data_IF_798302420435
#
_entry.id   IF_798302420435
#
_cell.length_a   1.000
_cell.length_b   1.000
_cell.length_c   1.000
_cell.angle_alpha   90.00
_cell.angle_beta   90.00
_cell.angle_gamma   90.00
#
_symmetry.space_group_name_H-M   'P 1'
#
loop_
_entity.id
_entity.type
_entity.pdbx_description
1 polymer ?
#
# COMPACT_ATOMS: atom_id res chain seq x y z
N UNK A 1 -24.04 43.52 -8.23
CA UNK A 1 -23.15 42.34 -9.01
C UNK A 1 -21.82 41.86 -7.99
N UNK A 2 -21.90 41.21 -6.77
CA UNK A 2 -20.63 40.88 -6.24
C UNK A 2 -20.03 39.23 -6.87
N UNK A 3 -19.02 39.55 -7.51
CA UNK A 3 -17.88 38.64 -8.17
C UNK A 3 -18.10 37.70 -7.06
N UNK A 4 -18.03 36.38 -7.54
CA UNK A 4 -17.95 34.96 -7.04
C UNK A 4 -16.19 35.61 -6.85
N UNK A 5 -15.73 35.47 -5.54
CA UNK A 5 -14.02 35.68 -4.94
C UNK A 5 -13.63 34.13 -5.70
N UNK A 6 -12.86 34.32 -6.92
CA UNK A 6 -12.31 32.71 -7.34
C UNK A 6 -11.65 31.94 -6.09
N UNK A 7 -12.02 30.98 -5.95
CA UNK A 7 -11.76 29.84 -5.23
C UNK A 7 -10.21 29.97 -4.89
N UNK A 8 -9.84 30.14 -3.80
CA UNK A 8 -8.39 29.80 -3.50
C UNK A 8 -7.88 28.48 -4.20
N UNK A 9 -7.07 28.40 -5.17
CA UNK A 9 -6.75 27.01 -6.10
C UNK A 9 -6.21 26.36 -4.47
N UNK A 10 -7.13 25.10 -4.13
CA UNK A 10 -6.03 24.52 -3.32
C UNK A 10 -4.91 23.93 -4.11
N UNK A 11 -3.30 24.33 -3.97
CA UNK A 11 -2.44 24.46 -4.23
C UNK A 11 -1.98 23.03 -3.25
N UNK A 12 -1.57 21.86 -3.50
CA UNK A 12 -1.11 20.93 -2.89
C UNK A 12 0.41 21.42 -2.18
N UNK A 13 0.57 20.80 -1.15
CA UNK A 13 2.14 20.97 -0.75
C UNK A 13 3.18 20.05 -1.26
N UNK A 14 4.30 20.05 -1.56
CA UNK A 14 5.07 19.00 -1.78
C UNK A 14 5.00 18.28 -0.39
N UNK A 15 4.87 16.97 -0.93
CA UNK A 15 5.22 15.98 0.48
C UNK A 15 6.68 15.78 0.84
N UNK A 16 6.96 16.13 2.21
CA UNK A 16 8.47 16.42 1.97
C UNK A 16 9.56 14.86 1.87
N UNK A 17 8.89 14.13 2.26
CA UNK A 17 9.42 12.65 2.03
C UNK A 17 8.60 11.48 1.64
N UNK A 18 8.39 11.26 0.64
CA UNK A 18 7.54 9.83 -0.05
C UNK A 18 8.46 8.58 -0.02
N UNK A 19 8.04 7.47 0.80
CA UNK A 19 7.93 6.08 0.71
C UNK A 19 7.46 5.40 -0.34
N UNK A 20 8.38 4.26 -0.88
CA UNK A 20 7.71 3.24 -1.34
C UNK A 20 8.61 2.15 -1.26
N UNK A 21 7.34 1.09 -0.56
CA UNK A 21 7.26 0.00 0.08
C UNK A 21 7.72 -1.22 -0.69
N UNK A 22 7.83 -2.09 -1.52
CA UNK A 22 8.37 -2.95 -2.07
C UNK A 22 8.66 -4.41 -1.52
N UNK A 23 7.69 -5.35 -0.87
CA UNK A 23 8.09 -6.57 -0.76
C UNK A 23 8.45 -7.18 -2.23
N UNK A 24 9.40 -8.15 -1.68
CA UNK A 24 10.48 -8.87 -2.77
C UNK A 24 10.61 -10.51 -2.46
N UNK A 25 10.29 -11.84 -3.18
CA UNK A 25 10.81 -12.82 -2.86
C UNK A 25 10.73 -13.66 -4.35
N UNK A 26 11.85 -13.79 -4.82
CA UNK A 26 12.64 -14.59 -5.85
C UNK A 26 12.26 -13.74 -7.18
N UNK A 27 12.26 -12.42 -7.01
CA UNK A 27 12.29 -11.45 -7.97
C UNK A 27 13.38 -11.38 -8.80
N UNK A 28 14.57 -11.46 -8.77
CA UNK A 28 15.58 -11.97 -9.45
C UNK A 28 15.81 -10.91 -10.91
N UNK A 29 14.75 -11.94 -11.75
CA UNK A 29 14.70 -11.64 -13.40
C UNK A 29 13.95 -10.23 -13.28
N UNK A 30 13.06 -9.95 -12.34
CA UNK A 30 12.25 -8.54 -12.69
C UNK A 30 12.96 -7.54 -11.80
N UNK A 31 13.20 -7.62 -10.93
CA UNK A 31 14.17 -6.74 -10.12
C UNK A 31 14.99 -5.25 -10.56
N UNK A 32 15.94 -5.69 -11.74
CA UNK A 32 16.25 -4.05 -12.62
C UNK A 32 15.32 -3.90 -13.09
N UNK A 33 14.33 -3.72 -13.81
CA UNK A 33 13.09 -3.42 -14.61
C UNK A 33 12.11 -2.71 -13.38
N UNK A 34 12.11 -3.07 -12.60
CA UNK A 34 10.74 -2.94 -11.27
C UNK A 34 11.61 -1.36 -10.60
N UNK A 35 12.77 -1.82 -10.22
CA UNK A 35 13.70 -1.37 -9.67
C UNK A 35 13.66 0.52 -10.37
N UNK A 36 14.06 -0.20 -11.75
CA UNK A 36 14.42 1.83 -12.58
C UNK A 36 13.10 2.31 -12.67
N UNK A 37 12.04 1.84 -13.41
CA UNK A 37 10.33 2.22 -13.38
C UNK A 37 10.05 2.96 -12.17
N UNK A 38 10.50 2.54 -11.07
CA UNK A 38 9.79 3.13 -9.60
C UNK A 38 10.88 4.43 -9.44
N UNK A 39 12.05 4.12 -9.73
CA UNK A 39 13.52 5.29 -9.28
C UNK A 39 12.60 6.36 -10.73
N UNK A 40 12.53 6.33 -11.77
CA UNK A 40 12.27 7.31 -12.95
C UNK A 40 10.57 7.53 -12.61
N UNK A 41 9.83 7.36 -11.85
CA UNK A 41 8.41 7.25 -11.51
C UNK A 41 8.23 8.78 -10.15
N UNK A 42 9.62 8.48 -8.91
CA UNK A 42 9.53 8.77 -8.43
C UNK A 42 10.15 10.45 -8.25
N UNK A 43 11.50 9.99 -9.79
CA UNK A 43 12.33 11.36 -9.98
C UNK A 43 11.06 12.16 -10.89
N UNK A 44 10.12 11.77 -11.55
CA UNK A 44 8.99 12.50 -12.19
C UNK A 44 8.29 13.50 -11.15
N UNK A 45 8.17 12.91 -10.24
CA UNK A 45 6.76 12.99 -9.10
C UNK A 45 7.92 14.21 -8.35
N UNK A 46 8.83 14.33 -8.01
CA UNK A 46 9.76 15.20 -7.57
C UNK A 46 10.05 16.26 -8.50
N UNK A 47 10.12 16.04 -9.79
CA UNK A 47 10.81 17.19 -10.59
C UNK A 47 9.31 18.15 -11.06
N UNK A 48 7.78 17.62 -10.56
CA UNK A 48 6.96 18.38 -11.06
C UNK A 48 6.30 18.41 -9.70
N UNK A 49 7.25 18.26 -8.47
CA UNK A 49 7.11 19.20 -7.36
C UNK A 49 6.26 18.62 -6.14
N UNK A 50 5.61 17.43 -6.40
CA UNK A 50 4.54 16.55 -5.79
C UNK A 50 5.49 16.07 -4.86
N UNK A 51 6.52 15.54 -4.49
CA UNK A 51 6.84 15.50 -3.34
C UNK A 51 8.69 16.21 -3.18
N UNK A 52 8.97 16.73 -2.22
CA UNK A 52 10.41 16.73 -1.93
C UNK A 52 11.80 15.92 -2.36
N UNK A 53 11.47 14.95 -1.90
CA UNK A 53 12.49 13.69 -1.77
C UNK A 53 11.75 12.27 -1.68
N UNK A 54 12.60 11.30 -1.64
CA UNK A 54 11.88 10.04 -1.16
C UNK A 54 13.19 9.00 -1.54
N UNK A 55 12.10 7.51 -0.89
CA UNK A 55 13.04 6.68 -0.79
C UNK A 55 12.50 5.52 -1.49
N UNK A 56 13.01 4.23 -1.70
CA UNK A 56 12.82 3.16 -2.14
C UNK A 56 13.02 1.93 -0.99
N UNK A 57 12.21 1.27 -0.14
CA UNK A 57 12.40 0.33 1.22
C UNK A 57 11.88 -1.02 0.38
N UNK A 58 12.98 -1.67 -0.51
CA UNK A 58 13.12 -3.34 -0.61
C UNK A 58 12.88 -4.08 0.15
N UNK A 59 11.82 -4.75 0.30
CA UNK A 59 12.24 -5.76 1.27
C UNK A 59 12.16 -7.10 0.84
N UNK A 60 13.57 -8.09 1.31
CA UNK A 60 13.61 -9.48 0.68
C UNK A 60 13.70 -10.38 1.72
N UNK A 61 12.26 -10.70 1.35
CA UNK A 61 11.75 -12.18 2.53
C UNK A 61 12.45 -13.49 2.28
N UNK A 62 13.77 -13.45 2.41
CA UNK A 62 14.59 -14.47 2.70
C UNK A 62 14.15 -15.43 0.80
N UNK A 63 14.87 -14.29 -0.01
CA UNK A 63 14.83 -15.14 -1.39
C UNK A 63 15.76 -16.16 -1.34
N UNK A 64 15.47 -17.29 -2.25
CA UNK A 64 16.52 -18.27 -2.40
C UNK A 64 16.92 -18.44 -4.00
N UNK A 65 17.06 -16.73 -4.43
CA UNK A 65 17.63 -16.81 -6.02
C UNK A 65 18.47 -15.47 -5.59
N UNK A 66 19.13 -14.37 -6.80
CA UNK A 66 19.74 -13.21 -6.50
C UNK A 66 19.26 -11.90 -6.48
N UNK A 67 18.23 -12.26 -5.63
CA UNK A 67 17.09 -10.67 -5.29
C UNK A 67 17.53 -10.48 -4.73
N UNK A 68 18.14 -11.19 -3.21
CA UNK A 68 19.08 -10.13 -1.65
C UNK A 68 20.14 -9.48 -2.38
N UNK A 69 21.12 -9.79 -2.99
CA UNK A 69 21.64 -9.44 -3.32
C UNK A 69 21.81 -8.64 -3.90
N UNK A 70 21.10 -8.46 -5.47
CA UNK A 70 20.77 -7.14 -6.27
C UNK A 70 19.98 -6.02 -5.03
N UNK A 71 19.33 -6.32 -4.52
CA UNK A 71 18.76 -5.12 -3.55
C UNK A 71 19.92 -4.20 -2.62
N UNK A 72 21.08 -5.16 -1.84
CA UNK A 72 21.98 -4.81 -1.26
C UNK A 72 22.99 -3.92 -2.20
N UNK A 73 23.58 -4.42 -4.00
CA UNK A 73 23.86 -3.76 -4.89
C UNK A 73 23.15 -2.10 -5.09
N UNK A 74 22.03 -2.21 -5.51
CA UNK A 74 21.32 -1.62 -5.21
C UNK A 74 21.16 -0.33 -4.47
N UNK A 75 20.97 -0.61 -3.19
CA UNK A 75 21.22 0.09 -2.35
C UNK A 75 22.56 0.63 -1.91
N UNK A 76 23.75 0.12 -2.26
CA UNK A 76 25.02 0.74 -2.08
C UNK A 76 25.37 1.37 -3.72
N UNK A 77 24.81 1.29 -4.22
CA UNK A 77 24.95 2.59 -5.48
C UNK A 77 24.03 4.07 -5.57
N UNK A 78 22.71 3.46 -4.76
CA UNK A 78 22.18 4.83 -4.62
C UNK A 78 21.32 5.22 -2.84
N UNK A 79 21.79 6.35 -2.88
CA UNK A 79 21.23 6.45 -0.98
C UNK A 79 19.76 6.52 -0.57
N UNK A 80 19.47 6.68 -2.37
CA UNK A 80 17.61 6.99 -1.94
C UNK A 80 17.10 4.83 -1.87
N UNK A 81 17.74 4.08 -1.86
CA UNK A 81 17.41 2.74 -1.93
C UNK A 81 17.28 1.98 -0.64
N UNK A 82 16.77 1.38 -0.16
CA UNK A 82 17.14 0.60 1.21
C UNK A 82 16.76 -0.67 1.19
N UNK A 83 17.28 -1.80 1.66
CA UNK A 83 17.47 -2.99 1.86
C UNK A 83 17.11 -2.95 3.09
N UNK A 84 16.23 -4.66 3.35
CA UNK A 84 15.65 -4.77 3.97
C UNK A 84 15.74 -6.55 4.63
N UNK A 85 16.10 -7.27 5.37
CA UNK A 85 16.15 -8.73 4.41
C UNK A 85 15.86 -9.50 6.00
N UNK A 86 14.64 -10.51 5.90
CA UNK A 86 14.62 -11.40 6.75
C UNK A 86 15.37 -12.88 7.06
N UNK A 87 15.45 -13.32 7.96
CA UNK A 87 16.45 -14.26 8.30
C UNK A 87 15.61 -15.59 7.85
N UNK A 88 14.24 -15.27 7.40
CA UNK A 88 13.34 -16.37 7.19
C UNK A 88 12.18 -16.13 6.29
N UNK A 89 11.54 -16.40 5.67
CA UNK A 89 9.99 -15.68 4.65
C UNK A 89 9.05 -15.83 6.13
N UNK A 90 8.69 -14.99 5.81
CA UNK A 90 7.33 -14.09 7.04
C UNK A 90 6.33 -14.05 5.93
N UNK A 91 6.23 -14.21 4.34
CA UNK A 91 5.12 -14.22 4.26
C UNK A 91 4.53 -12.62 3.46
N UNK A 92 4.27 -12.44 2.55
CA UNK A 92 3.18 -10.94 2.16
C UNK A 92 3.33 -9.88 3.52
N UNK A 93 2.54 -10.43 4.22
CA UNK A 93 2.27 -9.70 5.04
C UNK A 93 2.90 -9.26 6.66
N UNK A 94 4.16 -10.12 6.00
CA UNK A 94 5.36 -10.07 7.09
C UNK A 94 6.25 -9.20 6.25
N UNK A 95 6.49 -8.75 5.31
CA UNK A 95 7.22 -7.89 4.05
C UNK A 95 6.46 -6.49 4.38
N UNK A 96 5.25 -6.66 4.38
CA UNK A 96 4.66 -5.06 4.42
C UNK A 96 4.94 -4.46 5.68
N UNK A 97 4.84 -5.20 6.62
CA UNK A 97 4.89 -5.01 7.74
C UNK A 97 6.14 -4.35 8.40
N UNK A 98 6.97 -4.96 8.05
CA UNK A 98 8.51 -4.81 7.90
C UNK A 98 8.85 -3.98 7.06
N UNK A 99 8.42 -3.22 6.06
CA UNK A 99 8.81 -2.36 4.87
C UNK A 99 7.85 -0.92 5.85
N UNK A 100 6.58 -1.22 6.04
CA UNK A 100 5.74 0.33 6.65
C UNK A 100 6.27 0.86 7.90
N UNK A 101 7.41 -0.38 8.69
CA UNK A 101 7.49 0.05 9.75
C UNK A 101 9.34 0.58 9.30
N UNK A 102 9.73 0.47 8.37
CA UNK A 102 11.14 0.66 8.05
C UNK A 102 11.05 2.25 7.34
N UNK A 103 9.82 2.30 6.46
CA UNK A 103 9.57 3.65 5.62
C UNK A 103 10.04 4.52 6.99
N UNK A 104 10.37 5.91 6.41
CA UNK A 104 10.57 7.41 7.11
C UNK A 104 9.57 8.31 6.09
N UNK A 105 9.14 7.88 5.30
CA UNK A 105 8.31 9.04 4.56
C UNK A 105 6.78 9.47 5.62
N UNK A 106 6.53 10.73 4.63
CA UNK A 106 5.26 11.60 5.35
C UNK A 106 4.24 10.63 4.53
N UNK A 107 4.27 10.28 3.31
CA UNK A 107 3.33 9.35 2.75
C UNK A 107 4.35 8.21 2.25
N UNK A 108 3.65 7.14 2.37
CA UNK A 108 4.38 5.67 1.88
C UNK A 108 3.18 4.93 0.85
N UNK A 109 3.91 4.53 -0.06
CA UNK A 109 3.13 3.99 -1.00
C UNK A 109 3.67 2.51 -0.93
N UNK A 110 2.76 1.46 -0.36
CA UNK A 110 3.13 0.09 -0.83
C UNK A 110 2.76 -0.68 -2.28
N UNK A 111 3.16 -0.63 -2.87
CA UNK A 111 2.66 -1.80 -4.35
C UNK A 111 3.74 -3.28 -4.34
N UNK A 112 3.68 -4.26 -5.03
CA UNK A 112 3.93 -5.15 -5.44
C UNK A 112 5.06 -4.96 -6.53
N UNK A 113 5.88 -5.96 -6.17
CA UNK A 113 7.33 -6.01 -7.22
C UNK A 113 6.92 -6.50 -8.73
N UNK A 114 5.67 -6.75 -8.99
CA UNK A 114 5.13 -6.45 -10.41
C UNK A 114 4.68 -5.30 -11.07
N UNK A 115 5.01 -4.29 -10.28
CA UNK A 115 3.82 -3.05 -10.73
C UNK A 115 2.64 -3.34 -11.36
N UNK A 116 1.59 -3.58 -10.59
CA UNK A 116 0.41 -3.62 -11.28
C UNK A 116 -0.72 -2.75 -11.59
N UNK A 117 -0.04 -1.75 -11.56
CA UNK A 117 -0.72 -0.26 -12.18
C UNK A 117 0.31 0.34 -12.95
N UNK A 118 -0.40 1.31 -13.65
CA UNK A 118 0.77 2.74 -14.77
C UNK A 118 0.67 3.97 -13.23
N UNK A 119 2.82 3.69 -12.81
CA UNK A 119 3.06 4.47 -11.86
C UNK A 119 3.05 5.87 -12.83
N UNK A 120 2.71 6.05 -13.92
CA UNK A 120 2.04 7.90 -14.25
C UNK A 120 0.82 8.33 -13.73
N UNK A 121 0.19 7.39 -13.01
CA UNK A 121 -1.25 7.73 -12.29
C UNK A 121 -0.50 8.96 -10.85
N UNK A 122 0.91 8.29 -10.43
CA UNK A 122 1.59 8.56 -8.76
C UNK A 122 0.83 10.15 -9.08
N UNK A 123 0.87 11.09 -10.01
CA UNK A 123 0.70 12.32 -9.73
C UNK A 123 -0.35 12.89 -9.02
N UNK A 124 -1.68 11.82 -9.88
CA UNK A 124 -3.07 11.79 -10.24
C UNK A 124 -2.86 11.61 -8.42
N UNK A 125 -2.66 10.18 -8.51
CA UNK A 125 -2.94 9.79 -6.19
C UNK A 125 -2.60 10.25 -5.63
N UNK A 126 -1.37 11.30 -5.53
CA UNK A 126 -0.68 12.12 -4.33
C UNK A 126 -1.87 13.35 -4.12
N UNK A 127 -2.05 14.14 -5.65
CA UNK A 127 -3.20 14.80 -5.39
C UNK A 127 -4.17 14.84 -4.85
N UNK A 128 -5.27 13.41 -5.12
CA UNK A 128 -6.03 13.05 -4.59
C UNK A 128 -5.91 13.10 -2.99
N UNK A 129 -4.91 12.49 -2.62
CA UNK A 129 -4.78 11.85 -1.26
C UNK A 129 -4.83 13.11 -0.36
N UNK A 130 -4.23 14.30 -0.89
CA UNK A 130 -4.33 15.77 -0.09
C UNK A 130 -5.22 15.97 -0.54
N UNK A 131 -6.08 16.27 -1.62
CA UNK A 131 -7.03 17.37 -1.57
C UNK A 131 -8.34 16.54 -0.82
N UNK A 132 -8.55 15.53 -0.49
CA UNK A 132 -9.35 14.52 0.48
C UNK A 132 -9.26 14.59 1.73
N UNK A 133 -7.78 15.16 1.77
CA UNK A 133 -7.17 15.02 3.32
C UNK A 133 -7.49 13.12 3.78
N UNK A 134 -7.09 12.50 3.29
CA UNK A 134 -7.52 10.96 3.26
C UNK A 134 -6.15 10.45 3.98
N UNK A 135 -6.14 9.63 5.16
CA UNK A 135 -5.59 9.04 5.90
C UNK A 135 -4.44 7.55 5.22
N UNK A 136 -5.54 7.64 4.30
CA UNK A 136 -5.36 6.01 3.24
C UNK A 136 -5.94 6.57 2.02
N UNK A 137 -5.47 6.22 0.89
CA UNK A 137 -5.75 6.14 -0.77
C UNK A 137 -5.61 4.16 -0.89
N UNK A 138 -6.62 3.90 -1.22
CA UNK A 138 -6.59 2.05 -1.71
C UNK A 138 -7.52 2.07 -3.29
N UNK A 139 -6.33 1.97 -3.93
CA UNK A 139 -6.71 1.32 -5.18
C UNK A 139 -7.73 0.42 -5.23
N UNK A 140 -8.38 0.25 -6.39
CA UNK A 140 -9.01 -0.91 -7.25
C UNK A 140 -8.92 -1.15 -8.64
N UNK A 141 -9.00 -2.21 -9.38
CA UNK A 141 -9.11 -2.69 -10.15
C UNK A 141 -10.20 -1.97 -10.99
N UNK A 142 -10.23 -1.71 -12.10
CA UNK A 142 -11.62 -0.92 -13.54
C UNK A 142 -11.46 -2.55 -13.88
N UNK A 143 -10.42 -2.78 -14.02
CA UNK A 143 -10.79 -4.56 -15.04
C UNK A 143 -10.45 -5.61 -14.72
N UNK A 144 -11.48 -6.80 -14.54
CA UNK A 144 -11.01 -7.57 -14.47
C UNK A 144 -11.15 -9.07 -15.35
N UNK A 145 -11.27 -8.57 -16.66
CA UNK A 145 -11.68 -9.30 -17.64
C UNK A 145 -10.65 -10.60 -18.00
N UNK A 146 -9.56 -10.24 -17.42
CA UNK A 146 -8.15 -11.05 -17.64
C UNK A 146 -8.28 -12.24 -16.96
N UNK A 147 -9.29 -11.67 -15.76
CA UNK A 147 -9.23 -12.84 -14.42
C UNK A 147 -9.64 -14.02 -14.44
N UNK A 148 -9.51 -15.26 -14.60
CA UNK A 148 -10.16 -17.14 -14.76
C UNK A 148 -11.48 -16.67 -13.63
N UNK A 149 -13.03 -17.52 -14.68
CA UNK A 149 -14.19 -17.43 -13.36
C UNK A 149 -13.40 -17.67 -12.14
N UNK A 150 -12.75 -18.46 -11.74
CA UNK A 150 -12.72 -19.38 -10.41
C UNK A 150 -11.84 -17.97 -9.73
N UNK A 151 -10.55 -17.43 -9.90
CA UNK A 151 -10.33 -16.47 -8.94
C UNK A 151 -11.23 -15.23 -8.72
N UNK A 152 -12.35 -14.66 -10.11
CA UNK A 152 -13.13 -13.98 -9.54
C UNK A 152 -14.47 -14.15 -8.20
N UNK A 153 -14.43 -15.68 -8.45
CA UNK A 153 -15.18 -16.15 -7.74
C UNK A 153 -14.58 -15.96 -5.97
N UNK A 154 -13.39 -16.26 -5.88
CA UNK A 154 -12.76 -16.41 -4.60
C UNK A 154 -12.61 -14.84 -4.68
N UNK A 155 -12.10 -13.99 -5.22
CA UNK A 155 -11.90 -12.54 -4.66
C UNK A 155 -13.43 -11.93 -4.14
N UNK A 156 -14.42 -12.19 -4.98
CA UNK A 156 -15.82 -11.89 -4.64
C UNK A 156 -16.29 -12.10 -3.23
N UNK A 157 -16.31 -13.87 -3.15
CA UNK A 157 -16.22 -14.05 -1.91
C UNK A 157 -15.37 -13.40 -0.56
N UNK A 158 -13.99 -13.02 -0.51
CA UNK A 158 -12.85 -12.83 0.42
C UNK A 158 -13.81 -11.22 0.77
N UNK A 159 -14.43 -10.41 -0.31
CA UNK A 159 -14.42 -9.39 -0.21
C UNK A 159 -16.15 -9.19 0.68
N UNK A 160 -16.50 -10.14 0.48
CA UNK A 160 -18.13 -10.42 0.93
C UNK A 160 -17.86 -10.37 2.42
N UNK A 161 -16.53 -11.34 3.02
CA UNK A 161 -16.77 -11.51 4.38
C UNK A 161 -15.51 -10.55 4.84
N UNK A 162 -15.11 -9.66 4.15
CA UNK A 162 -14.22 -8.51 4.57
C UNK A 162 -15.09 -7.72 4.94
N UNK A 163 -16.09 -7.32 3.91
CA UNK A 163 -17.34 -6.73 4.39
C UNK A 163 -18.41 -6.73 5.38
N UNK A 164 -18.55 -8.22 5.55
CA UNK A 164 -19.52 -8.38 6.51
C UNK A 164 -18.85 -8.53 8.01
N UNK A 165 -17.35 -9.08 8.13
CA UNK A 165 -16.81 -9.51 9.87
C UNK A 165 -16.20 -7.96 9.89
N UNK A 166 -15.73 -7.30 9.25
CA UNK A 166 -15.08 -6.24 9.45
C UNK A 166 -15.87 -5.24 9.66
N UNK A 167 -17.36 -4.81 8.25
CA UNK A 167 -18.42 -3.81 8.22
C UNK A 167 -17.05 -2.76 7.20
N UNK A 168 -16.53 -3.20 6.17
CA UNK A 168 -15.73 -2.61 5.47
C UNK A 168 -16.44 -2.25 4.16
N UNK A 169 -16.60 -1.12 3.45
CA UNK A 169 -17.16 -1.28 2.47
C UNK A 169 -15.68 -0.60 1.31
N UNK A 170 -14.91 -1.72 0.86
CA UNK A 170 -13.66 -1.68 0.13
C UNK A 170 -14.14 -2.36 -1.04
N UNK A 171 -13.98 -1.68 -2.40
CA UNK A 171 -14.29 -2.64 -3.34
C UNK A 171 -13.03 -4.17 -3.74
N UNK A 172 -11.51 -3.67 -4.01
CA UNK A 172 -10.62 -4.64 -3.98
C UNK A 172 -9.77 -4.35 -2.88
N UNK A 173 -9.72 -5.17 -1.60
CA UNK A 173 -8.86 -4.62 -0.40
C UNK A 173 -7.58 -5.24 -1.24
N UNK A 174 -7.37 -6.36 -1.63
CA UNK A 174 -5.73 -6.95 -1.79
C UNK A 174 -5.13 -6.93 -3.00
N UNK A 175 -5.39 -5.13 -3.57
CA UNK A 175 -4.77 -4.80 -4.95
C UNK A 175 -3.75 -3.93 -4.26
N UNK A 176 -2.67 -3.92 -4.61
CA UNK A 176 -1.75 -3.55 -4.09
C UNK A 176 -0.99 -2.12 -4.93
N UNK A 177 -1.74 -1.31 -4.26
CA UNK A 177 -1.48 -0.02 -4.35
C UNK A 177 -2.10 0.76 -3.32
N UNK A 178 -1.75 1.37 -2.80
CA UNK A 178 -2.26 2.01 -1.37
C UNK A 178 -0.95 3.04 -0.93
N UNK A 179 -1.88 4.05 -0.83
CA UNK A 179 -0.91 5.42 -0.57
C UNK A 179 -1.52 5.45 0.95
N UNK A 180 -0.37 6.02 1.88
CA UNK A 180 -0.83 5.99 3.58
C UNK A 180 0.40 7.11 4.16
N UNK A 181 -0.68 8.15 4.54
CA UNK A 181 0.29 8.99 5.79
C UNK A 181 0.66 8.01 6.94
N UNK A 182 2.00 9.09 7.40
CA UNK A 182 2.69 8.59 8.32
C UNK A 182 1.54 8.62 9.79
N UNK A 183 1.11 9.08 9.60
CA UNK A 183 -0.21 9.77 11.15
C UNK A 183 -1.27 8.31 10.97
N UNK A 184 -1.02 7.30 10.05
CA UNK A 184 -2.01 6.11 10.19
C UNK A 184 -1.18 5.28 10.51
N UNK A 185 -0.40 4.93 10.19
CA UNK A 185 1.24 3.92 10.18
C UNK A 185 1.29 4.30 11.78
N UNK A 186 1.35 5.19 12.72
CA UNK A 186 1.69 5.47 13.89
C UNK A 186 0.67 5.01 14.63
N UNK A 187 -0.56 5.07 14.32
CA UNK A 187 -2.12 4.86 15.25
C UNK A 187 -2.30 3.91 14.84
N UNK A 188 -1.86 3.00 14.36
CA UNK A 188 -2.26 1.17 14.53
C UNK A 188 -1.06 0.17 14.58
N UNK A 189 -1.52 -0.81 15.08
CA UNK A 189 -0.15 -1.60 14.87
C UNK A 189 -0.96 -2.78 13.82
N UNK A 190 -0.59 -3.31 13.00
CA UNK A 190 -0.62 -4.55 11.95
C UNK A 190 0.03 -5.76 12.34
N UNK A 191 -0.58 -7.07 12.39
CA UNK A 191 -0.27 -7.92 12.91
C UNK A 191 -0.28 -9.35 11.85
N UNK A 192 -0.94 -8.88 11.30
CA UNK A 192 -1.17 -10.33 9.89
C UNK A 192 0.37 -10.57 9.50
N UNK A 193 0.58 -11.80 8.90
CA UNK A 193 1.72 -12.30 8.15
C UNK A 193 1.15 -12.54 7.22
N UNK A 194 0.02 -12.80 7.15
CA UNK A 194 -1.15 -13.54 5.36
C UNK A 194 -0.98 -12.14 4.80
N UNK A 195 -2.02 -12.92 3.44
CA UNK A 195 -2.49 -11.35 2.24
C UNK A 195 -3.59 -11.46 3.27
N UNK A 196 -3.81 -11.26 4.35
CA UNK A 196 -5.25 -10.55 5.06
C UNK A 196 -4.62 -9.16 5.69
N UNK A 197 -3.61 -8.61 5.45
CA UNK A 197 -3.03 -7.76 6.14
C UNK A 197 -3.69 -6.40 5.48
N UNK A 198 -3.90 -6.33 3.76
CA UNK A 198 -4.53 -4.81 3.20
C UNK A 198 -5.70 -4.99 3.91
N UNK A 199 -6.71 -5.75 4.61
CA UNK A 199 -8.05 -5.67 5.33
C UNK A 199 -7.54 -5.74 6.51
N UNK A 200 -6.78 -5.96 7.10
CA UNK A 200 -6.31 -5.06 8.81
C UNK A 200 -5.87 -3.95 8.79
N UNK A 201 -5.09 -3.51 7.98
CA UNK A 201 -4.25 -2.30 7.32
C UNK A 201 -5.55 -1.25 7.25
N UNK A 202 -6.49 -1.53 6.33
CA UNK A 202 -7.86 -0.71 6.11
C UNK A 202 -8.64 -0.63 7.31
N UNK A 203 -9.12 -2.15 7.76
CA UNK A 203 -10.32 -2.23 8.84
C UNK A 203 -9.76 -0.98 10.18
N UNK A 204 -8.36 -1.67 10.45
CA UNK A 204 -7.99 -0.83 12.05
C UNK A 204 -7.81 0.57 11.59
N UNK A 205 -7.28 1.20 10.14
CA UNK A 205 -7.54 2.61 10.28
C UNK A 205 -8.73 3.20 9.96
N UNK A 206 -10.27 2.47 9.49
CA UNK A 206 -11.01 2.83 9.34
C UNK A 206 -11.78 3.08 10.94
N UNK A 207 -11.59 1.89 11.57
CA UNK A 207 -12.29 1.49 13.01
C UNK A 207 -11.16 2.75 13.94
N UNK A 208 -9.64 3.10 13.54
CA UNK A 208 -9.18 4.56 14.32
C UNK A 208 -9.67 6.24 13.99
N UNK A 209 -10.84 5.83 12.98
CA UNK A 209 -11.18 7.28 12.16
C UNK A 209 -10.58 7.87 11.15
N UNK A 210 -9.58 6.95 10.58
CA UNK A 210 -8.50 8.16 9.40
C UNK A 210 -9.85 7.58 8.21
N UNK A 211 -9.90 8.55 7.51
CA UNK A 211 -10.44 8.65 6.25
C UNK A 211 -9.90 7.86 5.12
N UNK A 212 -10.27 7.18 4.63
CA UNK A 212 -9.98 6.25 3.03
C UNK A 212 -10.80 6.81 2.32
N UNK A 213 -10.13 6.64 0.98
CA UNK A 213 -10.95 7.06 -0.61
C UNK A 213 -10.23 5.64 -1.34
N UNK A 214 -11.22 5.61 -2.27
CA UNK A 214 -10.61 4.62 -3.30
C UNK A 214 -10.31 5.46 -4.58
N UNK A 215 -9.80 4.87 -5.18
CA UNK A 215 -9.85 5.27 -6.32
C UNK A 215 -9.60 4.11 -7.84
N UNK A 216 -10.16 3.98 -8.74
CA UNK A 216 -9.66 2.76 -9.66
C UNK A 216 -8.64 3.16 -10.44
N UNK A 217 -8.09 2.23 -10.58
CA UNK A 217 -6.99 2.23 -11.53
C UNK A 217 -7.00 0.78 -12.37
N UNK A 218 -6.51 1.06 -14.06
CA UNK A 218 -5.88 0.08 -14.97
C UNK A 218 -5.46 -0.75 -14.39
N UNK A 219 -5.33 -1.96 -14.41
CA UNK A 219 -4.44 -3.49 -14.23
C UNK A 219 -3.96 -3.69 -15.14
N UNK A 220 -2.48 -3.91 -14.59
CA UNK A 220 -2.23 -4.36 -15.73
C UNK A 220 -1.47 -6.14 -15.10
N UNK A 221 -1.88 -6.84 -15.78
CA UNK A 221 -2.13 -8.51 -15.61
C UNK A 221 -0.10 -8.66 -15.54
N UNK A 222 -0.36 -9.65 -14.40
CA UNK A 222 1.53 -9.99 -14.46
C UNK A 222 1.76 -10.85 -16.04
N UNK A 223 2.68 -10.62 -16.30
CA UNK A 223 3.76 -10.84 -17.76
C UNK A 223 4.37 -11.89 -17.33
N UNK A 224 4.92 -12.36 -16.08
CA UNK A 224 5.59 -13.50 -15.36
C UNK A 224 4.88 -14.08 -13.92
N UNK A 225 4.79 -15.56 -14.17
CA UNK A 225 4.56 -16.29 -12.10
C UNK A 225 3.48 -16.48 -11.88
N UNK A 226 2.89 -17.42 -11.60
CA UNK A 226 2.06 -17.79 -11.41
C UNK A 226 1.84 -17.46 -9.15
N UNK A 227 0.25 -17.63 -9.62
CA UNK A 227 -0.50 -16.78 -8.64
C UNK A 227 -0.50 -17.72 -7.47
N UNK A 228 0.07 -17.24 -6.02
CA UNK A 228 -0.28 -18.24 -4.94
C UNK A 228 -1.02 -18.04 -4.47
N UNK A 229 -2.09 -17.42 -4.55
CA UNK A 229 -3.11 -16.88 -3.69
C UNK A 229 -4.59 -17.74 -4.22
N UNK A 230 -4.34 -18.86 -4.89
CA UNK A 230 -5.16 -19.84 -4.70
C UNK A 230 -5.32 -21.46 -4.22
N UNK A 231 -4.20 -21.29 -3.37
CA UNK A 231 -4.12 -22.54 -2.69
C UNK A 231 -4.84 -22.86 -1.49
N UNK A 232 -5.60 -23.83 -1.34
CA UNK A 232 -6.48 -24.25 -0.17
C UNK A 232 -5.86 -24.12 1.42
N UNK A 233 -4.27 -24.12 1.13
CA UNK A 233 -3.73 -23.71 2.53
C UNK A 233 -3.86 -21.92 2.70
N UNK A 234 -3.24 -21.08 1.48
CA UNK A 234 -3.34 -19.76 1.83
C UNK A 234 -5.23 -19.29 2.55
N UNK A 235 -6.17 -19.85 2.03
CA UNK A 235 -7.28 -19.20 1.92
C UNK A 235 -7.90 -19.31 3.37
N UNK A 236 -7.43 -21.02 3.95
CA UNK A 236 -7.44 -21.25 5.19
C UNK A 236 -6.71 -20.25 6.36
N UNK A 237 -5.46 -20.20 6.00
CA UNK A 237 -4.67 -18.87 6.47
C UNK A 237 -5.33 -17.94 7.00
N UNK A 238 -5.92 -17.00 5.82
CA UNK A 238 -6.47 -15.90 5.44
C UNK A 238 -7.93 -15.71 6.81
N UNK A 239 -8.66 -16.77 6.35
CA UNK A 239 -9.42 -17.36 6.99
C UNK A 239 -9.29 -17.21 8.83
N UNK A 240 -8.75 -17.88 9.16
CA UNK A 240 -8.08 -18.52 10.10
C UNK A 240 -7.69 -16.62 10.96
N UNK A 241 -6.50 -16.03 10.05
CA UNK A 241 -6.25 -14.85 10.57
C UNK A 241 -7.46 -13.78 10.52
N UNK A 242 -8.39 -13.63 9.82
CA UNK A 242 -9.43 -12.73 9.47
C UNK A 242 -10.09 -12.74 10.87
N UNK A 243 -10.83 -14.52 11.47
CA UNK A 243 -11.74 -14.74 12.81
C UNK A 243 -10.75 -14.24 13.81
N UNK A 244 -9.98 -14.39 13.74
CA UNK A 244 -8.47 -14.19 15.08
C UNK A 244 -9.23 -12.80 15.15
N UNK A 245 -8.48 -12.09 14.81
CA UNK A 245 -7.75 -10.60 14.68
C UNK A 245 -9.79 -9.56 14.89
N UNK A 246 -10.97 -10.38 14.10
CA UNK A 246 -12.31 -9.18 13.81
C UNK A 246 -12.48 -8.87 14.86
N UNK A 247 -12.87 -9.84 15.86
CA UNK A 247 -12.74 -9.45 17.34
C UNK A 247 -12.18 -7.89 17.69
N UNK A 248 -11.06 -8.25 17.91
CA UNK A 248 -9.97 -7.29 18.21
C UNK A 248 -10.31 -5.84 17.60
N UNK A 249 -10.33 -6.11 16.15
CA UNK A 249 -10.24 -5.13 15.31
C UNK A 249 -11.67 -4.12 15.54
N UNK A 250 -13.08 -4.71 15.55
CA UNK A 250 -14.41 -4.19 15.74
C UNK A 250 -14.23 -3.39 17.38
N UNK A 251 -13.21 -3.87 17.91
CA UNK A 251 -13.25 -3.46 19.45
C UNK A 251 -12.26 -1.68 19.53
N UNK A 252 -11.64 -1.71 18.73
CA UNK A 252 -11.03 -0.41 18.30
C UNK A 252 -12.08 1.09 18.21
N UNK A 253 -11.11 1.96 18.98
CA UNK A 253 -12.02 3.37 19.20
C UNK A 253 -11.42 3.87 17.96
N UNK A 254 -12.18 5.26 17.60
CA UNK A 254 -11.16 6.39 16.66
C UNK A 254 -10.45 7.04 18.28
N UNK A 255 -9.32 7.56 17.37
CA UNK A 255 -8.61 8.74 18.02
C UNK A 255 -9.11 9.57 18.55
N UNK A 256 -8.82 10.35 20.34
CA UNK A 256 -9.66 11.14 20.37
C UNK A 256 -9.16 12.38 19.40
N UNK A 257 -10.09 12.75 19.02
CA UNK A 257 -9.26 14.37 18.34
C UNK A 257 -8.48 14.84 19.29
N UNK A 258 -7.76 15.99 18.51
CA UNK A 258 -6.48 16.77 19.26
C UNK A 258 -7.34 17.48 20.16
N UNK A 259 -7.07 17.78 21.53
CA UNK A 259 -7.17 18.96 21.90
C UNK A 259 -7.05 20.09 21.16
N UNK A 260 -8.30 21.22 20.93
CA UNK A 260 -7.92 21.84 20.03
C UNK A 260 -7.35 23.10 21.60
N UNK A 261 -6.26 23.18 21.54
CA UNK A 261 -5.71 24.01 22.43
C UNK A 261 -6.09 25.35 22.64
N UNK A 262 -6.72 26.08 23.62
CA UNK A 262 -7.17 26.67 23.78
C UNK A 262 -6.36 27.75 23.48
N UNK A 263 -6.66 28.79 22.51
CA UNK A 263 -5.53 29.67 22.36
C UNK A 263 -6.05 31.14 22.93
N UNK A 264 -5.61 31.08 24.45
CA UNK A 264 -5.89 32.55 25.37
C UNK A 264 -4.84 33.19 24.98
#
# INVERSE_FOLDING_TARGET
MNGLSATAAFAPRAIPLFSVVIPMWNEEDSFAATVGVLLAACDDLAARGAIETFELVLVDDASGDSTGALADAAAAADHRIRALHHEHNLGLGGSIRTGLAGARGDVVLYTDADLPFDLFELPRLVRLLQVYEAGILSAWRTDRHSEGFRRTLYSGFYNLLVRVLLRLRVRDVNFACKMIRREVLDDIELRSTGSFIDAELIARANRRGHRIIQVGLDYFARSVGVSTLSSWRTIRGILREMFSMSREIRRLRPAAPPETGDAS
#
